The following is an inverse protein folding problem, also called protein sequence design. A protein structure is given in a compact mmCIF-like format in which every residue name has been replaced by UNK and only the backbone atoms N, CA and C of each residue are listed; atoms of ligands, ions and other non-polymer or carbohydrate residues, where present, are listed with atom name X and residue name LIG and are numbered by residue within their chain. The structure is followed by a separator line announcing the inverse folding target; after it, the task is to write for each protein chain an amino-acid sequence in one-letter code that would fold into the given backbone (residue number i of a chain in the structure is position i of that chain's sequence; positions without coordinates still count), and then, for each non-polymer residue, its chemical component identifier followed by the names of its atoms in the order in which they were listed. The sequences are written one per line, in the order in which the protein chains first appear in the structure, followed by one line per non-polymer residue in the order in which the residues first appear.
data_IF_343443658342
#
_entry.id   IF_343443658342
#
_cell.length_a   1.000
_cell.length_b   1.000
_cell.length_c   1.000
_cell.angle_alpha   90.00
_cell.angle_beta   90.00
_cell.angle_gamma   90.00
#
_symmetry.space_group_name_H-M   'P 1'
#
loop_
_entity.id
_entity.type
_entity.pdbx_description
1 polymer ?
#
# COMPACT_ATOMS: atom_id res chain seq x y z
N UNK A 1 23.07 -5.26 14.13
CA UNK A 1 21.49 -4.63 14.96
C UNK A 1 21.33 -3.64 13.30
N UNK A 2 20.07 -3.48 13.28
CA UNK A 2 19.45 -2.72 12.33
C UNK A 2 19.38 -1.53 12.44
N UNK A 3 19.82 -0.36 11.53
CA UNK A 3 20.39 0.97 11.64
C UNK A 3 18.97 1.80 11.90
N UNK A 4 17.84 1.77 11.37
CA UNK A 4 16.43 1.73 11.58
C UNK A 4 16.09 1.19 12.70
N UNK A 5 15.83 2.02 14.20
CA UNK A 5 14.68 2.13 15.22
C UNK A 5 14.00 2.66 15.21
N UNK A 6 13.65 4.11 14.94
CA UNK A 6 12.73 4.76 14.86
C UNK A 6 11.77 5.47 13.37
N UNK A 7 10.66 4.91 13.12
CA UNK A 7 9.80 5.05 12.01
C UNK A 7 8.85 6.17 12.23
N UNK A 8 9.11 6.47 10.94
CA UNK A 8 7.35 7.66 10.93
C UNK A 8 6.72 7.19 9.93
N UNK A 9 5.12 7.34 10.19
CA UNK A 9 4.23 6.84 9.28
C UNK A 9 3.35 7.72 9.21
N UNK A 10 2.95 8.24 7.60
CA UNK A 10 2.41 9.80 7.34
C UNK A 10 0.90 9.15 6.69
N UNK A 11 0.53 9.35 7.53
CA UNK A 11 -1.60 8.93 6.84
C UNK A 11 -1.35 7.46 7.86
N UNK A 12 -2.95 7.37 8.65
CA UNK A 12 -3.22 6.44 9.18
C UNK A 12 -4.64 5.71 8.44
N UNK A 13 -4.64 5.55 7.45
CA UNK A 13 -5.39 5.24 6.80
C UNK A 13 -5.70 3.16 6.54
N UNK A 14 -6.07 2.47 5.65
CA UNK A 14 -6.19 1.21 6.01
C UNK A 14 -4.61 0.88 5.65
N UNK A 15 -3.54 1.14 4.54
CA UNK A 15 -1.91 1.07 4.42
C UNK A 15 -1.57 1.39 5.77
N UNK A 16 -1.42 2.72 5.88
CA UNK A 16 -0.74 3.68 7.14
C UNK A 16 -1.15 2.73 8.56
N UNK A 17 -1.63 2.66 8.94
CA UNK A 17 -2.37 1.59 10.32
C UNK A 17 -2.11 0.29 9.84
N UNK A 18 -1.88 -0.52 8.71
CA UNK A 18 -1.56 -1.61 8.47
C UNK A 18 0.47 -1.89 8.78
N UNK A 19 0.78 -0.69 8.07
CA UNK A 19 2.25 -0.03 7.95
C UNK A 19 2.99 -0.31 9.36
N UNK A 20 1.98 0.18 10.49
CA UNK A 20 2.27 0.83 11.24
C UNK A 20 2.74 -0.24 12.68
N UNK A 21 1.56 -1.00 12.45
CA UNK A 21 1.02 -2.28 13.07
C UNK A 21 2.45 -3.34 12.54
N UNK A 22 2.59 -3.43 11.54
CA UNK A 22 4.04 -4.56 11.31
C UNK A 22 4.70 -3.86 11.50
N UNK A 23 5.24 -2.54 11.41
CA UNK A 23 6.66 -1.95 11.96
C UNK A 23 6.72 -2.30 13.92
N UNK A 24 5.66 -1.66 14.27
CA UNK A 24 5.46 -1.88 16.01
C UNK A 24 5.58 -3.66 16.40
N UNK A 25 5.04 -4.47 15.93
CA UNK A 25 5.13 -5.59 16.07
C UNK A 25 6.42 -6.39 15.80
N UNK A 26 7.15 -5.87 15.23
CA UNK A 26 8.98 -5.63 14.80
C UNK A 26 9.65 -5.70 15.90
N UNK A 27 9.29 -5.06 16.91
CA UNK A 27 10.13 -3.86 17.98
C UNK A 27 10.33 -2.74 17.67
N UNK A 28 10.47 -1.70 16.56
CA UNK A 28 10.66 -0.42 16.57
C UNK A 28 9.76 0.50 16.93
N UNK A 29 10.13 1.52 17.27
CA UNK A 29 9.26 2.55 17.84
C UNK A 29 8.74 3.34 16.49
N UNK A 30 7.02 3.94 16.35
CA UNK A 30 6.49 4.29 15.18
C UNK A 30 6.09 5.07 15.74
N UNK A 31 6.25 6.65 15.00
CA UNK A 31 5.13 7.54 15.16
C UNK A 31 4.04 7.50 14.04
N UNK A 32 3.27 7.66 14.25
CA UNK A 32 2.11 8.09 13.39
C UNK A 32 1.55 9.16 13.59
N UNK A 33 1.19 10.19 11.94
CA UNK A 33 0.84 11.49 11.75
C UNK A 33 -0.31 11.09 10.89
N UNK A 34 -1.37 11.92 11.31
CA UNK A 34 -2.59 12.61 10.49
C UNK A 34 -2.76 13.99 10.58
N UNK A 35 -3.63 14.14 9.37
CA UNK A 35 -3.80 16.07 9.17
C UNK A 35 -4.98 16.28 10.40
N UNK A 36 -5.52 15.72 11.38
CA UNK A 36 -6.52 16.66 12.03
C UNK A 36 -6.39 15.09 13.32
N UNK A 37 -6.46 15.96 14.47
CA UNK A 37 -6.91 15.07 15.39
C UNK A 37 -8.09 13.82 15.55
N UNK A 38 -9.06 14.44 14.56
CA UNK A 38 -10.49 13.20 14.37
C UNK A 38 -9.73 11.95 13.36
N UNK A 39 -9.16 12.78 12.35
CA UNK A 39 -8.76 10.73 11.74
C UNK A 39 -7.19 10.44 12.56
N UNK A 40 -6.92 10.84 13.33
CA UNK A 40 -5.66 10.80 14.19
C UNK A 40 -6.53 9.82 15.00
N UNK A 41 -7.65 10.24 15.62
CA UNK A 41 -8.07 8.96 16.84
C UNK A 41 -8.81 7.73 15.80
N UNK A 42 -9.55 8.55 14.99
CA UNK A 42 -9.84 6.92 13.79
C UNK A 42 -8.47 5.99 14.09
N UNK A 43 -7.72 6.16 13.57
CA UNK A 43 -6.15 5.89 12.58
C UNK A 43 -6.06 4.75 14.20
N UNK A 44 -6.04 5.48 15.40
CA UNK A 44 -5.40 4.96 16.34
C UNK A 44 -6.69 3.83 17.10
N UNK A 45 -8.51 3.91 16.92
CA UNK A 45 -8.87 3.47 17.20
C UNK A 45 -8.93 1.83 16.21
N UNK A 46 -8.52 2.35 14.81
CA UNK A 46 -7.80 1.19 13.65
C UNK A 46 -7.18 0.16 14.12
N UNK A 47 -6.09 0.65 14.91
CA UNK A 47 -4.63 -0.22 15.08
C UNK A 47 -5.17 -0.99 16.44
N UNK A 48 -5.92 -0.30 17.32
CA UNK A 48 -5.93 -0.56 18.62
C UNK A 48 -7.06 -2.17 18.57
N UNK A 49 -7.80 -1.63 17.07
CA UNK A 49 -9.07 -2.86 16.88
C UNK A 49 -8.22 -3.89 16.46
N UNK A 50 -7.11 -3.72 15.28
CA UNK A 50 -6.59 -4.71 14.56
C UNK A 50 -5.76 -6.04 15.85
N UNK A 51 -5.19 -5.13 16.57
CA UNK A 51 -4.28 -6.04 17.31
C UNK A 51 -5.10 -6.59 18.06
N UNK A 52 -6.12 -6.02 18.54
CA UNK A 52 -7.44 -6.60 19.78
C UNK A 52 -7.87 -7.85 18.88
N UNK A 53 -8.44 -7.96 17.90
CA UNK A 53 -8.55 -8.92 17.09
C UNK A 53 -7.39 -9.58 16.69
N UNK A 54 -6.76 -9.67 16.62
CA UNK A 54 -5.30 -10.48 16.08
C UNK A 54 -5.42 -11.63 17.43
N UNK A 55 -4.97 -10.75 18.65
CA UNK A 55 -5.06 -11.57 19.83
C UNK A 55 -5.77 -12.38 20.47
N UNK A 56 -7.74 -11.65 19.76
CA UNK A 56 -8.65 -12.84 20.05
C UNK A 56 -8.42 -13.90 19.50
N UNK A 57 -7.99 -13.98 18.10
CA UNK A 57 -7.53 -14.46 17.27
C UNK A 57 -6.51 -15.75 17.72
N UNK A 58 -5.80 -15.69 18.61
CA UNK A 58 -4.45 -16.48 18.70
C UNK A 58 -3.64 -16.05 18.23
N UNK A 59 -3.54 -14.93 17.02
CA UNK A 59 -2.16 -14.59 16.53
C UNK A 59 -1.27 -14.17 17.24
N UNK A 60 -1.40 -13.57 18.33
CA UNK A 60 0.08 -12.78 18.88
C UNK A 60 -0.89 -12.52 20.68
N UNK A 61 0.10 -12.74 21.11
CA UNK A 61 -0.32 -12.67 22.64
C UNK A 61 -1.06 -11.41 23.46
N UNK A 62 -1.72 -11.44 24.50
CA UNK A 62 -2.15 -9.78 25.04
C UNK A 62 -0.73 -9.24 25.32
N UNK A 63 0.06 -9.54 25.93
CA UNK A 63 1.57 -9.02 25.81
C UNK A 63 2.24 -8.47 25.01
N UNK A 64 2.23 -9.23 23.91
CA UNK A 64 2.80 -8.74 22.51
C UNK A 64 1.56 -7.61 22.00
N UNK A 65 0.64 -7.27 22.09
CA UNK A 65 -0.15 -6.23 21.80
C UNK A 65 -0.02 -5.35 22.40
N UNK A 66 -0.13 -5.40 23.60
CA UNK A 66 0.34 -4.30 24.67
C UNK A 66 1.88 -3.39 24.74
N UNK A 67 2.66 -4.53 24.37
CA UNK A 67 3.95 -3.83 23.80
C UNK A 67 4.03 -3.42 22.31
N UNK A 68 3.33 -3.81 21.59
CA UNK A 68 3.51 -3.47 20.31
C UNK A 68 2.88 -1.84 20.35
N UNK A 69 1.22 -1.83 21.31
CA UNK A 69 0.77 -0.64 21.40
C UNK A 69 1.78 0.99 22.42
N UNK A 70 2.54 0.32 23.04
CA UNK A 70 3.25 0.83 23.40
C UNK A 70 4.79 1.50 22.91
N UNK A 71 4.96 0.60 21.82
CA UNK A 71 5.78 1.56 20.84
C UNK A 71 5.06 2.14 19.61
N UNK A 72 3.98 2.87 19.77
CA UNK A 72 2.86 3.49 19.07
C UNK A 72 2.67 4.48 19.83
N UNK A 73 3.36 6.07 18.87
CA UNK A 73 2.98 7.16 19.10
C UNK A 73 2.20 8.08 18.32
N UNK A 74 1.54 9.28 18.45
CA UNK A 74 0.77 9.85 17.49
C UNK A 74 0.61 11.24 17.97
N UNK A 75 1.05 11.66 16.06
CA UNK A 75 1.07 13.57 16.51
C UNK A 75 -0.03 13.99 14.93
N UNK A 76 -0.06 14.71 14.97
CA UNK A 76 -0.76 16.06 14.43
C UNK A 76 0.46 16.82 13.78
N UNK A 77 1.63 16.80 14.44
CA UNK A 77 2.89 18.04 13.25
C UNK A 77 3.98 17.22 13.24
N UNK A 78 4.13 17.29 11.81
CA UNK A 78 5.27 17.01 11.43
C UNK A 78 6.40 17.11 11.60
N UNK A 79 6.34 17.95 12.20
CA UNK A 79 8.29 18.61 12.74
C UNK A 79 8.30 17.89 13.93
N UNK A 80 7.79 16.27 14.17
CA UNK A 80 8.21 15.72 15.32
C UNK A 80 8.61 14.48 14.94
N UNK A 81 8.63 14.67 13.62
CA UNK A 81 9.31 13.46 13.13
C UNK A 81 10.76 13.59 12.94
N UNK A 82 11.68 14.58 13.22
CA UNK A 82 12.98 15.38 13.48
C UNK A 82 14.22 14.10 13.56
N UNK A 83 14.07 13.11 14.28
CA UNK A 83 14.47 12.28 14.82
C UNK A 83 14.65 10.75 14.27
N UNK A 84 13.82 10.77 13.26
CA UNK A 84 13.27 9.91 12.89
C UNK A 84 14.39 9.09 11.68
N UNK A 85 14.85 7.65 11.19
CA UNK A 85 15.57 6.92 10.20
C UNK A 85 15.07 6.48 9.36
N UNK A 86 13.42 6.34 9.43
CA UNK A 86 12.77 6.18 8.32
C UNK A 86 11.58 6.56 8.19
N UNK A 87 10.77 7.36 7.47
CA UNK A 87 9.24 7.86 7.29
C UNK A 87 8.99 7.44 6.33
N UNK A 88 7.67 6.55 6.22
CA UNK A 88 6.71 5.40 5.20
C UNK A 88 5.56 7.00 4.80
N UNK A 89 5.42 7.24 3.83
CA UNK A 89 4.04 8.30 3.36
C UNK A 89 3.30 7.22 3.18
N UNK A 90 2.04 7.15 3.33
CA UNK A 90 1.16 6.41 2.88
C UNK A 90 -0.52 7.02 3.32
N UNK A 91 -0.67 7.94 2.28
CA UNK A 91 -2.02 8.95 2.72
C UNK A 91 -2.57 8.99 0.86
N UNK A 92 -3.35 9.66 0.83
CA UNK A 92 -4.13 9.48 -0.78
C UNK A 92 -3.41 9.60 -1.64
N UNK A 93 -3.88 8.96 -2.84
CA UNK A 93 -2.63 8.38 -4.31
C UNK A 93 -2.53 9.79 -4.76
N UNK A 94 -2.71 11.26 -4.62
CA UNK A 94 -2.46 12.34 -4.75
C UNK A 94 -1.10 12.59 -5.49
N UNK A 95 -0.54 13.21 -6.36
CA UNK A 95 0.98 13.38 -6.54
C UNK A 95 1.39 15.00 -6.10
N UNK A 96 0.06 16.08 -6.14
CA UNK A 96 0.96 17.22 -5.46
C UNK A 96 0.72 16.96 -3.49
N UNK A 97 -0.52 16.47 -3.61
CA UNK A 97 -0.50 15.86 -1.91
C UNK A 97 1.24 15.54 -1.24
N UNK A 98 1.57 14.12 -1.95
CA UNK A 98 2.53 13.42 -1.84
C UNK A 98 4.20 14.29 -1.94
N UNK A 99 3.86 15.26 -2.96
CA UNK A 99 4.85 16.44 -2.95
C UNK A 99 5.54 17.07 -2.27
N UNK A 100 3.61 17.82 -1.65
CA UNK A 100 4.35 18.44 -0.66
C UNK A 100 4.58 17.75 0.55
N UNK A 101 4.01 16.75 1.38
CA UNK A 101 4.75 16.01 2.22
C UNK A 101 6.13 15.35 2.15
N UNK A 102 6.90 14.88 1.15
CA UNK A 102 7.89 15.05 0.67
C UNK A 102 8.78 15.77 0.78
N UNK A 103 8.55 17.34 0.57
CA UNK A 103 9.17 18.96 0.61
C UNK A 103 9.47 19.08 2.43
N UNK A 104 7.79 18.94 3.47
CA UNK A 104 8.27 19.09 4.35
C UNK A 104 9.24 18.12 4.93
N UNK A 105 9.20 16.34 4.92
CA UNK A 105 9.94 15.76 5.38
C UNK A 105 11.27 16.02 5.21
N UNK A 106 11.52 16.27 3.81
CA UNK A 106 13.17 17.06 3.86
C UNK A 106 13.80 18.27 4.65
N UNK A 107 12.76 19.14 4.56
CA UNK A 107 13.08 20.11 6.12
C UNK A 107 13.29 19.36 7.21
N UNK A 108 12.17 18.67 7.52
CA UNK A 108 12.18 18.33 8.62
C UNK A 108 13.15 17.51 9.68
N UNK A 109 13.28 16.41 8.85
CA UNK A 109 13.96 15.06 9.07
C UNK A 109 15.49 15.30 9.18
N UNK A 110 16.04 15.44 10.16
CA UNK A 110 17.75 16.05 10.19
C UNK A 110 18.55 15.23 10.00
N UNK A 111 17.72 13.74 10.46
CA UNK A 111 19.42 13.17 10.07
C UNK A 111 19.69 12.35 8.34
N UNK A 112 20.59 13.05 7.64
CA UNK A 112 20.94 13.26 6.24
C UNK A 112 20.27 12.00 5.29
N UNK A 113 20.96 10.78 6.43
CA UNK A 113 21.37 9.38 5.71
C UNK A 113 19.71 9.15 6.13
N UNK A 114 18.60 9.46 6.02
CA UNK A 114 17.48 8.71 6.58
C UNK A 114 16.61 8.92 5.42
N UNK A 115 16.02 7.75 5.75
CA UNK A 115 15.07 6.75 4.12
C UNK A 115 13.99 7.84 4.29
N UNK A 116 12.94 8.28 3.09
CA UNK A 116 11.81 8.76 2.61
C UNK A 116 11.19 8.10 1.80
N UNK A 117 10.85 7.26 1.95
CA UNK A 117 9.36 6.30 1.24
C UNK A 117 7.96 6.36 1.68
N UNK A 118 7.96 6.19 -0.23
CA UNK A 118 6.19 6.02 -0.20
C UNK A 118 6.19 4.50 -0.54
N UNK A 119 4.59 4.24 0.24
CA UNK A 119 4.15 3.03 0.03
C UNK A 119 2.84 3.61 -1.09
N UNK A 120 2.94 4.46 -2.66
CA UNK A 120 2.39 4.69 -3.54
C UNK A 120 2.33 3.27 -4.78
N UNK A 121 1.04 2.91 -5.43
CA UNK A 121 1.22 2.03 -6.22
C UNK A 121 1.15 2.26 -7.84
N UNK A 122 0.97 3.94 -7.71
CA UNK A 122 0.60 4.51 -9.38
C UNK A 122 1.81 5.86 -9.41
N UNK A 123 2.41 6.67 -8.24
CA UNK A 123 2.94 7.84 -9.20
C UNK A 123 4.37 7.86 -8.85
N UNK A 124 5.02 7.85 -10.11
CA UNK A 124 6.72 8.15 -10.41
C UNK A 124 7.39 8.71 -8.78
N UNK A 125 8.00 7.20 -8.60
CA UNK A 125 8.90 7.99 -7.41
C UNK A 125 10.36 8.75 -7.71
N UNK A 126 10.49 8.85 -8.31
CA UNK A 126 11.67 10.32 -9.56
C UNK A 126 10.94 11.54 -8.78
N UNK A 127 9.63 11.86 -9.45
CA UNK A 127 8.99 12.77 -8.92
C UNK A 127 8.86 13.59 -7.63
N UNK A 128 8.63 12.46 -6.40
CA UNK A 128 8.98 12.51 -5.07
C UNK A 128 10.39 12.92 -4.98
N UNK A 129 11.60 11.86 -5.21
CA UNK A 129 12.72 12.11 -4.45
C UNK A 129 13.19 13.57 -5.17
N UNK A 130 13.17 13.87 -6.54
CA UNK A 130 13.36 15.27 -7.00
C UNK A 130 12.81 16.59 -6.64
N UNK A 131 11.74 16.37 -5.50
CA UNK A 131 11.68 17.24 -4.66
C UNK A 131 11.59 17.77 -3.47
N UNK A 132 12.70 16.78 -3.01
CA UNK A 132 13.82 16.76 -1.89
C UNK A 132 15.05 17.28 -1.84
N UNK A 133 15.77 17.97 -1.34
CA UNK A 133 17.04 18.05 -1.42
C UNK A 133 18.54 16.46 -1.37
N UNK A 134 17.57 15.22 -1.10
CA UNK A 134 18.25 14.24 -0.77
C UNK A 134 17.45 13.10 -1.80
N UNK A 135 17.86 13.19 -3.09
CA UNK A 135 16.84 12.41 -4.03
C UNK A 135 17.39 11.15 -4.08
N UNK A 136 18.67 11.20 -3.69
CA UNK A 136 19.71 9.43 -3.05
C UNK A 136 18.74 8.51 -2.14
N UNK A 137 17.98 9.27 -1.50
CA UNK A 137 17.47 8.53 -0.04
C UNK A 137 15.90 8.39 -0.16
N UNK A 138 15.55 8.77 -1.15
CA UNK A 138 14.32 8.57 -1.42
C UNK A 138 13.81 7.13 -1.90
N UNK A 139 12.90 6.59 -1.67
CA UNK A 139 12.71 4.77 -2.41
C UNK A 139 11.02 4.73 -2.63
N UNK A 140 10.92 3.86 -3.04
CA UNK A 140 9.27 3.24 -3.15
C UNK A 140 9.53 1.92 -2.14
N UNK A 141 8.62 1.53 -0.87
CA UNK A 141 8.55 0.50 -0.06
C UNK A 141 6.76 0.17 -0.70
N UNK A 142 5.96 -0.63 -1.60
CA UNK A 142 5.03 -0.51 -1.56
C UNK A 142 4.38 -1.71 -0.67
N UNK A 143 3.74 -1.64 0.12
CA UNK A 143 3.30 -3.43 0.73
C UNK A 143 1.70 -3.82 0.38
N UNK A 144 1.17 -4.68 0.56
CA UNK A 144 0.12 -5.30 0.06
C UNK A 144 -1.16 -5.15 1.38
N UNK A 145 -2.02 -5.06 0.84
CA UNK A 145 -3.39 -5.50 1.88
C UNK A 145 -3.60 -6.96 1.96
N UNK A 146 -4.21 -7.24 3.28
CA UNK A 146 -3.62 -6.34 4.72
C UNK A 146 -1.97 -6.85 4.90
N UNK A 147 -1.37 -5.35 4.60
CA UNK A 147 0.02 -5.39 5.19
C UNK A 147 0.49 -6.44 6.57
N UNK A 148 -0.31 -6.63 7.59
CA UNK A 148 0.22 -7.59 8.59
C UNK A 148 0.48 -9.04 8.53
N UNK A 149 -0.29 -9.35 7.07
CA UNK A 149 -0.97 -10.45 6.73
C UNK A 149 -0.09 -10.49 5.57
N UNK A 150 0.56 -10.02 4.87
CA UNK A 150 1.02 -9.95 3.35
C UNK A 150 2.68 -10.59 3.76
N UNK A 151 3.17 -10.88 2.52
CA UNK A 151 4.66 -11.43 3.07
C UNK A 151 5.36 -10.37 2.08
N UNK A 152 4.54 -10.19 1.23
CA UNK A 152 5.69 -9.39 0.12
C UNK A 152 5.87 -8.06 0.02
N UNK A 153 6.71 -7.55 -0.14
CA UNK A 153 7.03 -6.04 -0.67
C UNK A 153 7.42 -5.68 -1.79
N UNK A 154 6.92 -4.52 -2.82
CA UNK A 154 8.09 -4.83 -3.25
C UNK A 154 8.91 -3.00 -3.00
N UNK A 155 10.21 -3.09 -3.88
CA UNK A 155 11.16 -1.96 -3.39
C UNK A 155 11.47 -1.68 -4.71
N UNK A 156 11.00 -0.07 -4.70
CA UNK A 156 10.72 0.85 -6.09
C UNK A 156 11.96 1.51 -6.17
N UNK A 157 13.28 1.65 -6.16
CA UNK A 157 14.42 2.60 -6.38
C UNK A 157 14.16 3.67 -7.56
N UNK A 158 13.54 4.87 -7.16
CA UNK A 158 13.95 5.81 -8.35
C UNK A 158 14.99 5.81 -9.45
N UNK A 159 15.15 6.69 -10.40
CA UNK A 159 16.48 6.94 -10.81
C UNK A 159 18.10 7.41 -10.21
N UNK A 160 17.52 8.15 -9.16
CA UNK A 160 18.23 8.82 -7.97
C UNK A 160 18.62 8.16 -6.93
N UNK A 161 17.87 7.17 -6.37
CA UNK A 161 17.82 6.16 -5.55
C UNK A 161 19.29 5.52 -5.21
N UNK A 162 20.43 5.20 -3.97
CA UNK A 162 21.89 4.96 -4.00
C UNK A 162 21.15 3.30 -3.61
N UNK A 163 22.45 2.91 -3.71
CA UNK A 163 22.64 1.49 -3.71
C UNK A 163 22.20 0.85 -2.12
N UNK A 164 23.04 2.23 -1.33
CA UNK A 164 22.99 2.09 0.04
C UNK A 164 21.40 2.23 0.23
N UNK A 165 20.71 3.01 0.16
CA UNK A 165 19.26 3.19 0.52
C UNK A 165 18.67 1.92 -0.12
N UNK A 166 18.72 1.28 -0.99
CA UNK A 166 18.06 0.29 -1.42
C UNK A 166 18.64 -1.39 -0.30
N UNK A 167 19.94 -1.29 -0.19
CA UNK A 167 20.18 -2.50 0.73
C UNK A 167 19.63 -2.03 1.98
N UNK A 168 19.63 -0.83 2.51
CA UNK A 168 19.15 -0.68 3.96
C UNK A 168 17.40 -1.18 3.85
N UNK A 169 16.81 -0.47 2.84
CA UNK A 169 15.25 -1.05 2.84
C UNK A 169 15.18 -2.43 2.82
N UNK A 170 16.35 -3.19 1.87
CA UNK A 170 16.43 -4.53 1.80
C UNK A 170 15.98 -5.07 2.86
N UNK A 171 17.67 -4.88 3.78
CA UNK A 171 17.41 -5.33 5.27
C UNK A 171 16.49 -5.62 6.21
N UNK A 172 15.70 -3.97 6.63
CA UNK A 172 14.54 -3.77 6.91
C UNK A 172 13.44 -4.65 6.46
N UNK A 173 13.28 -4.49 5.31
CA UNK A 173 11.65 -5.74 4.95
C UNK A 173 12.23 -6.64 5.55
N UNK A 174 13.45 -7.71 4.84
CA UNK A 174 13.69 -8.96 5.11
C UNK A 174 13.76 -9.51 6.25
N UNK A 175 14.98 -8.82 7.25
CA UNK A 175 15.64 -8.93 8.64
C UNK A 175 14.62 -8.63 9.75
N UNK A 176 14.04 -7.53 9.55
CA UNK A 176 13.58 -6.69 10.52
C UNK A 176 11.76 -7.02 10.34
N UNK A 177 11.48 -6.98 8.95
CA UNK A 177 9.47 -6.83 9.46
C UNK A 177 9.85 -8.38 8.80
N UNK A 178 10.31 -9.57 8.69
CA UNK A 178 9.76 -10.95 8.14
C UNK A 178 9.15 -10.60 6.89
N UNK A 179 9.34 -9.99 5.71
CA UNK A 179 8.83 -9.86 4.83
C UNK A 179 9.97 -10.22 3.83
N UNK A 180 9.25 -10.41 2.33
CA UNK A 180 9.96 -11.12 1.00
C UNK A 180 10.22 -9.77 0.53
N UNK A 181 11.23 -9.19 0.00
CA UNK A 181 11.12 -8.01 -0.87
C UNK A 181 11.56 -8.70 -2.17
N UNK A 182 10.91 -7.79 -3.56
CA UNK A 182 11.11 -8.00 -4.51
C UNK A 182 11.66 -6.74 -5.12
N UNK A 183 12.75 -6.62 -6.21
CA UNK A 183 13.02 -5.31 -7.00
C UNK A 183 12.03 -5.67 -7.82
N UNK A 184 11.46 -3.68 -8.29
CA UNK A 184 10.64 -3.51 -9.22
C UNK A 184 11.34 -2.25 -9.90
N UNK A 185 11.10 -1.53 -10.88
CA UNK A 185 11.19 -0.47 -11.77
C UNK A 185 10.32 0.47 -10.96
N UNK A 186 10.69 1.94 -11.14
CA UNK A 186 9.63 3.04 -11.02
C UNK A 186 9.12 2.99 -12.67
N UNK A 187 8.06 2.43 -12.18
CA UNK A 187 6.36 2.33 -13.31
C UNK A 187 5.77 2.19 -12.96
N UNK A 188 4.34 2.29 -13.43
CA UNK A 188 3.10 2.36 -13.10
C UNK A 188 2.57 0.88 -12.71
N UNK A 189 2.38 0.23 -11.55
CA UNK A 189 1.77 -0.93 -11.44
C UNK A 189 2.76 -1.89 -11.17
N UNK A 190 4.20 -1.84 -11.25
CA UNK A 190 5.63 -2.37 -10.70
C UNK A 190 5.34 -3.38 -11.04
N UNK A 191 5.49 -4.49 -10.44
CA UNK A 191 5.95 -6.04 -11.05
C UNK A 191 3.87 -6.81 -10.96
N UNK A 192 3.25 -6.43 -9.33
CA UNK A 192 2.36 -7.05 -9.66
C UNK A 192 1.48 -6.78 -10.05
N UNK A 193 0.68 -5.43 -9.59
CA UNK A 193 -0.19 -4.95 -10.77
C UNK A 193 -0.06 -4.84 -12.23
N UNK A 194 1.36 -4.75 -12.60
CA UNK A 194 1.98 -4.78 -13.93
C UNK A 194 1.19 -5.81 -14.45
N UNK A 195 1.15 -7.15 -13.69
CA UNK A 195 0.33 -8.26 -14.29
C UNK A 195 -0.68 -8.58 -13.84
N UNK A 196 -1.08 -8.25 -12.72
CA UNK A 196 -2.40 -8.71 -12.07
C UNK A 196 -3.97 -7.63 -12.82
N UNK A 197 -3.67 -6.63 -12.88
CA UNK A 197 -4.37 -5.50 -13.44
C UNK A 197 -4.88 -5.72 -14.69
N UNK A 198 -4.03 -5.80 -15.92
CA UNK A 198 -4.89 -6.49 -17.23
C UNK A 198 -5.44 -7.77 -17.13
N UNK A 199 -5.00 -8.74 -16.49
CA UNK A 199 -5.38 -9.96 -16.01
C UNK A 199 -6.84 -9.97 -15.86
N UNK A 200 -7.33 -8.86 -14.35
CA UNK A 200 -8.29 -8.66 -14.01
C UNK A 200 -9.35 -7.87 -15.07
N UNK A 201 -8.73 -6.57 -16.00
CA UNK A 201 -9.95 -6.14 -17.09
C UNK A 201 -10.22 -7.21 -18.10
N UNK A 202 -9.07 -8.37 -18.92
CA UNK A 202 -9.29 -9.18 -19.41
C UNK A 202 -10.99 -9.82 -19.23
N UNK A 203 -11.09 -10.24 -18.11
CA UNK A 203 -12.05 -11.38 -17.27
C UNK A 203 -13.15 -10.20 -17.56
N UNK A 204 -13.06 -9.32 -16.78
CA UNK A 204 -14.14 -8.18 -16.80
C UNK A 204 -15.14 -7.90 -18.36
N UNK A 205 -13.73 -7.79 -19.24
CA UNK A 205 -14.28 -8.03 -20.96
C UNK A 205 -14.73 -8.91 -21.19
N UNK A 206 -14.23 -10.44 -20.94
CA UNK A 206 -15.42 -11.50 -21.48
C UNK A 206 -16.30 -11.68 -20.46
N UNK A 207 -16.67 -11.13 -19.30
CA UNK A 207 -17.74 -11.22 -18.66
C UNK A 207 -18.51 -9.94 -19.46
N UNK A 208 -18.36 -8.19 -19.97
CA UNK A 208 -19.27 -7.38 -20.29
C UNK A 208 -19.51 -8.08 -22.19
N UNK A 209 -18.98 -9.07 -22.54
CA UNK A 209 -19.18 -9.16 -24.13
C UNK A 209 -20.48 -10.53 -23.76
N UNK A 210 -20.40 -10.89 -22.72
CA UNK A 210 -21.14 -12.16 -22.85
C UNK A 210 -20.87 -13.20 -23.32
N UNK A 211 -19.34 -13.94 -23.09
CA UNK A 211 -18.81 -15.01 -23.67
C UNK A 211 -19.03 -15.82 -22.73
N UNK A 212 -18.88 -15.86 -21.03
CA UNK A 212 -19.14 -16.85 -20.39
C UNK A 212 -19.99 -16.04 -18.86
N UNK A 213 -20.81 -17.21 -18.32
CA UNK A 213 -20.92 -16.27 -16.99
C UNK A 213 -19.93 -16.30 -16.18
N UNK A 214 -20.12 -14.85 -14.77
CA UNK A 214 -19.11 -14.90 -14.19
C UNK A 214 -18.94 -15.95 -13.64
N UNK A 215 -19.63 -16.78 -13.03
CA UNK A 215 -18.91 -17.77 -12.23
C UNK A 215 -18.51 -19.18 -13.22
N UNK A 216 -18.64 -19.52 -14.48
CA UNK A 216 -17.51 -19.94 -15.69
C UNK A 216 -16.40 -19.55 -15.60
N UNK A 217 -16.17 -17.90 -16.03
CA UNK A 217 -14.71 -17.48 -15.69
C UNK A 217 -14.30 -17.44 -14.21
N UNK A 218 -15.00 -17.22 -13.22
CA UNK A 218 -14.20 -17.30 -11.88
C UNK A 218 -13.64 -19.06 -11.72
N UNK A 219 -14.21 -20.38 -11.87
CA UNK A 219 -14.35 -21.53 -11.87
C UNK A 219 -13.50 -21.96 -13.39
N UNK A 220 -13.11 -21.29 -14.36
CA UNK A 220 -12.11 -21.77 -15.06
C UNK A 220 -10.74 -21.34 -14.93
N UNK A 221 -10.58 -20.09 -13.55
CA UNK A 221 -9.22 -19.71 -13.54
C UNK A 221 -9.48 -20.81 -11.96
N UNK A 222 -10.16 -20.69 -11.03
CA UNK A 222 -9.87 -21.20 -9.43
C UNK A 222 -9.52 -22.60 -9.70
N UNK A 223 -10.37 -23.64 -10.94
CA UNK A 223 -9.92 -24.91 -11.19
C UNK A 223 -9.18 -25.47 -12.08
N UNK A 224 -8.99 -24.68 -13.34
CA UNK A 224 -7.86 -24.70 -14.59
C UNK A 224 -6.48 -24.47 -14.34
N UNK A 225 -6.77 -22.84 -13.56
CA UNK A 225 -5.04 -22.22 -13.56
C UNK A 225 -4.62 -22.05 -11.88
N UNK A 226 -5.53 -23.41 -11.09
CA UNK A 226 -5.11 -23.31 -9.48
C UNK A 226 -4.93 -22.25 -8.94
N UNK A 227 -5.88 -20.79 -9.25
CA UNK A 227 -5.88 -19.59 -8.16
C UNK A 227 -6.48 -19.79 -7.09
N UNK A 228 -6.39 -19.36 -6.26
CA UNK A 228 -7.31 -19.35 -4.67
C UNK A 228 -8.62 -18.72 -4.96
N UNK A 229 -8.94 -17.81 -5.82
CA UNK A 229 -9.90 -16.93 -5.86
C UNK A 229 -9.84 -16.66 -8.09
N UNK A 230 -11.61 -16.78 -8.34
CA UNK A 230 -11.12 -15.77 -9.87
C UNK A 230 -11.28 -14.73 -9.79
N UNK A 231 -11.32 -14.03 -10.85
CA UNK A 231 -10.81 -12.90 -11.04
C UNK A 231 -11.95 -11.73 -10.73
N UNK A 232 -13.13 -12.54 -10.78
CA UNK A 232 -14.11 -11.28 -10.73
C UNK A 232 -14.62 -10.89 -9.09
N UNK A 233 -14.69 -12.55 -8.38
CA UNK A 233 -14.31 -11.94 -7.04
C UNK A 233 -13.43 -11.98 -5.93
N UNK A 234 -11.71 -11.48 -6.82
CA UNK A 234 -10.90 -11.20 -6.68
C UNK A 234 -10.72 -9.56 -6.89
N UNK A 235 -11.37 -8.77 -7.96
CA UNK A 235 -11.65 -7.46 -8.35
C UNK A 235 -12.54 -7.02 -7.07
N UNK A 236 -14.18 -7.91 -6.64
CA UNK A 236 -14.84 -7.34 -5.63
C UNK A 236 -14.21 -7.37 -4.08
N UNK A 237 -13.34 -7.85 -4.21
CA UNK A 237 -12.26 -8.29 -2.80
C UNK A 237 -11.68 -7.06 -2.78
N UNK A 238 -10.78 -6.80 -4.06
CA UNK A 238 -9.39 -5.21 -4.19
C UNK A 238 -10.54 -4.29 -3.96
N UNK A 239 -11.80 -4.05 -4.47
CA UNK A 239 -12.76 -2.94 -4.61
C UNK A 239 -12.71 -2.37 -6.33
N UNK A 240 -13.69 -2.34 -6.84
CA UNK A 240 -13.89 -1.95 -8.58
C UNK A 240 -13.05 -0.56 -8.68
N UNK A 241 -13.34 0.25 -8.05
CA UNK A 241 -12.92 1.64 -7.46
C UNK A 241 -11.17 1.96 -7.98
N UNK A 242 -10.98 0.97 -6.91
CA UNK A 242 -9.77 0.44 -6.82
C UNK A 242 -9.02 0.02 -7.93
N UNK A 243 -9.61 -0.94 -9.04
CA UNK A 243 -9.04 -1.47 -10.07
C UNK A 243 -9.15 -0.48 -11.17
N UNK A 244 -10.04 0.10 -11.10
CA UNK A 244 -10.27 0.92 -11.99
C UNK A 244 -9.03 2.36 -11.86
N UNK A 245 -8.98 2.50 -10.65
CA UNK A 245 -7.95 3.67 -10.73
C UNK A 245 -6.60 3.46 -11.03
N UNK A 246 -5.90 2.27 -10.64
CA UNK A 246 -4.69 1.49 -10.75
C UNK A 246 -4.98 1.15 -12.44
N UNK A 247 -5.57 0.71 -13.42
CA UNK A 247 -6.01 0.72 -14.77
C UNK A 247 -5.84 2.26 -15.23
N UNK A 248 -6.53 3.25 -14.84
CA UNK A 248 -6.21 4.56 -15.94
C UNK A 248 -5.13 5.17 -15.09
N UNK A 249 -4.10 4.87 -14.22
CA UNK A 249 -2.83 5.48 -13.99
C UNK A 249 -2.40 4.26 -15.14
N UNK A 250 -1.98 3.29 -15.06
CA UNK A 250 -1.52 2.75 -16.03
C UNK A 250 -1.60 3.10 -17.98
N UNK A 251 -2.78 3.33 -17.83
CA UNK A 251 -2.95 3.76 -19.08
C UNK A 251 -2.72 5.13 -19.31
N UNK A 252 -2.35 5.63 -18.41
CA UNK A 252 -2.13 7.48 -18.31
C UNK A 252 -0.67 7.20 -18.44
N UNK A 253 0.27 5.96 -17.86
CA UNK A 253 1.47 5.83 -18.39
C UNK A 253 1.68 5.28 -19.98
N UNK A 254 1.83 4.73 -19.88
CA UNK A 254 1.57 3.75 -21.12
C UNK A 254 0.75 4.02 -22.86
N UNK A 255 -0.26 4.32 -22.47
CA UNK A 255 -1.52 4.57 -23.20
C UNK A 255 -1.82 3.17 -24.43
N UNK A 256 -2.04 1.67 -23.73
CA UNK A 256 -1.76 0.83 -23.94
C UNK A 256 -3.61 0.72 -23.65
N UNK A 257 -3.99 0.36 -25.19
CA UNK A 257 -5.59 0.15 -24.44
C UNK A 257 -5.86 -1.24 -24.07
N UNK A 258 -5.41 -2.26 -23.71
CA UNK A 258 -5.45 -3.13 -22.85
C UNK A 258 -5.33 -2.80 -21.39
N UNK A 259 -4.93 -1.85 -21.23
CA UNK A 259 -4.68 -0.91 -19.51
C UNK A 259 -5.58 -0.13 -19.39
N UNK A 260 -7.04 0.22 -20.68
CA UNK A 260 -8.20 0.70 -20.49
C UNK A 260 -8.91 0.45 -19.61
N UNK A 261 -9.57 0.79 -18.31
CA UNK A 261 -10.89 0.05 -17.49
C UNK A 261 -12.12 -0.08 -18.49
N UNK A 262 -12.68 -1.33 -18.75
CA UNK A 262 -13.82 -1.23 -19.84
C UNK A 262 -14.15 -0.90 -19.43
N UNK A 263 -15.73 -0.58 -19.78
CA UNK A 263 -17.04 0.28 -20.07
C UNK A 263 -17.88 -0.02 -18.79
N UNK A 264 -18.60 -1.21 -18.48
CA UNK A 264 -19.00 -1.64 -17.45
C UNK A 264 -18.20 -1.96 -16.25
N UNK A 265 -16.75 -1.55 -16.31
CA UNK A 265 -16.27 -1.52 -14.80
C UNK A 265 -16.19 -0.28 -14.49
N UNK A 266 -16.36 0.53 -15.40
CA UNK A 266 -16.62 2.57 -15.25
C UNK A 266 -18.18 2.30 -14.91
N UNK A 267 -19.55 1.94 -15.11
CA UNK A 267 -20.46 2.00 -15.22
C UNK A 267 -20.78 1.05 -13.75
N UNK A 268 -20.12 0.12 -13.33
CA UNK A 268 -20.24 0.15 -12.19
C UNK A 268 -19.53 0.72 -10.90
N UNK A 269 -18.85 1.14 -11.47
CA UNK A 269 -18.26 2.38 -10.25
C UNK A 269 -19.28 3.75 -10.25
N UNK A 270 -19.85 4.23 -11.24
CA UNK A 270 -20.19 5.33 -11.40
C UNK A 270 -21.87 4.83 -10.42
N UNK A 271 -21.96 3.45 -10.53
CA UNK A 271 -23.24 3.46 -9.58
C UNK A 271 -23.17 2.66 -8.51
N UNK A 272 -21.72 2.98 -7.83
CA UNK A 272 -21.32 2.50 -6.28
C UNK A 272 -21.62 1.01 -6.01
N UNK A 273 -21.46 0.05 -7.36
CA UNK A 273 -21.06 -0.89 -7.10
C UNK A 273 -19.83 -1.22 -7.06
N UNK A 274 -18.83 -1.29 -5.58
CA UNK A 274 -17.77 -1.47 -5.54
C UNK A 274 -17.26 -2.79 -5.10
N UNK A 275 -17.88 -3.19 -5.04
CA UNK A 275 -17.69 -4.91 -4.09
C UNK A 275 -17.93 -5.10 -3.46
N UNK A 276 -17.00 -5.93 -2.02
CA UNK A 276 -17.34 -6.13 -0.69
C UNK A 276 -17.77 -5.34 0.05
N UNK A 277 -16.93 -4.23 -0.24
CA UNK A 277 -17.17 -2.77 0.48
C UNK A 277 -18.43 -2.25 0.89
N UNK A 278 -19.04 -2.33 -0.40
CA UNK A 278 -20.48 -1.94 -0.49
C UNK A 278 -21.82 -2.52 -0.72
N UNK A 279 -21.22 -4.46 -0.67
CA UNK A 279 -22.56 -5.33 -0.19
C UNK A 279 -22.78 -5.96 -1.99
N UNK A 280 -22.00 -5.14 -2.97
CA UNK A 280 -22.46 -5.66 -4.15
C UNK A 280 -21.16 -5.38 -5.55
N UNK A 281 -20.95 -6.10 -6.01
CA UNK A 281 -20.00 -5.71 -7.26
C UNK A 281 -20.32 -7.03 -8.68
N UNK A 282 -19.35 -7.29 -8.93
CA UNK A 282 -19.52 -8.84 -9.42
C UNK A 282 -20.87 -9.76 -9.30
N UNK A 283 -20.46 -9.94 -7.90
CA UNK A 283 -21.93 -10.62 -6.78
C UNK A 283 -22.10 -9.90 -5.30
N UNK A 284 -23.25 -10.26 -5.64
CA UNK A 284 -23.64 -9.43 -3.86
C UNK A 284 -23.07 -10.09 -2.79
N UNK A 285 -22.98 -9.80 -1.73
CA UNK A 285 -22.58 -9.69 -0.37
C UNK A 285 -23.41 -9.23 0.55
N UNK A 286 -23.60 -9.94 1.72
CA UNK A 286 -24.74 -10.20 2.77
C UNK A 286 -23.13 -9.43 4.11
#
# INVERSE_FOLDING_TARGET
MADIARVGVVGCGQMGAGIAEVCARSGLEVMVAETTGEALEIGRTRLHNSLSKAADRGKITPEERDETLARLSFTTDLGEFADRDLVIEAVVENEQVKTEIFQVLDQVVTRQDAILASNTSSIPLVKLAVATSRPDQVIGIHFFNPAPVQKLVELIPALTTSDETVKRAEALVQDVLGKHPIRAQDRSGFVVNALLIPYLLSAIRMFESGIASREDIDNGMELGCAHPMGPLKLSDLIGLDTVASVADSMYAEFKEPLYAAPPLLQRMVDAGRLGRKTGSGFYPYS
#
